data_IF_437171785266
#
_entry.id   IF_437171785266
#
_cell.length_a   1.000
_cell.length_b   1.000
_cell.length_c   1.000
_cell.angle_alpha   90.00
_cell.angle_beta   90.00
_cell.angle_gamma   90.00
#
_symmetry.space_group_name_H-M   'P 1'
#
loop_
_entity.id
_entity.type
_entity.pdbx_description
1 polymer ?
#
# COMPACT_ATOMS: atom_id res chain seq x y z
N UNK A 1 20.73 -2.72 -5.76
CA UNK A 1 20.94 -2.66 -6.90
C UNK A 1 22.49 -2.85 -7.78
N UNK A 2 22.81 -1.74 -7.91
CA UNK A 2 24.59 -1.65 -8.62
C UNK A 2 25.53 -2.59 -7.68
N UNK A 3 25.23 -2.53 -6.55
CA UNK A 3 25.97 -3.63 -5.92
C UNK A 3 25.87 -4.87 -6.48
N UNK A 4 24.68 -5.34 -6.62
CA UNK A 4 24.37 -6.54 -6.94
C UNK A 4 24.92 -7.15 -8.27
N UNK A 5 24.81 -5.72 -8.83
CA UNK A 5 25.02 -6.01 -10.56
C UNK A 5 26.23 -6.52 -10.44
N UNK A 6 27.29 -5.55 -9.42
CA UNK A 6 28.58 -6.33 -9.47
C UNK A 6 29.26 -7.49 -8.99
N UNK A 7 28.20 -8.70 -8.46
CA UNK A 7 28.24 -9.41 -7.78
C UNK A 7 28.39 -10.52 -8.70
N UNK A 8 27.62 -10.10 -10.01
CA UNK A 8 27.26 -11.44 -11.00
C UNK A 8 27.46 -11.32 -12.43
N UNK A 9 28.36 -12.54 -12.96
CA UNK A 9 29.30 -12.11 -14.40
C UNK A 9 27.39 -12.63 -14.76
N UNK A 10 26.55 -12.91 -14.70
CA UNK A 10 25.24 -12.95 -15.36
C UNK A 10 25.02 -11.99 -16.38
N UNK A 11 24.18 -12.02 -17.38
CA UNK A 11 23.82 -10.67 -18.07
C UNK A 11 22.82 -10.17 -17.07
N UNK A 12 22.82 -8.92 -16.82
CA UNK A 12 21.87 -8.34 -15.95
C UNK A 12 21.05 -6.90 -17.04
N UNK A 13 19.62 -7.19 -16.29
CA UNK A 13 19.16 -6.20 -17.02
C UNK A 13 18.08 -5.60 -16.10
N UNK A 14 18.34 -3.81 -16.19
CA UNK A 14 18.07 -2.52 -14.69
C UNK A 14 17.43 -1.64 -15.05
N UNK A 15 16.60 -1.22 -14.40
CA UNK A 15 15.29 -0.78 -14.28
C UNK A 15 15.74 0.45 -13.33
N UNK A 16 15.43 1.66 -13.57
CA UNK A 16 14.82 2.77 -12.59
C UNK A 16 13.76 4.11 -12.96
N UNK A 17 13.34 4.56 -12.22
CA UNK A 17 13.07 5.73 -12.27
C UNK A 17 14.52 7.19 -11.88
N UNK A 18 15.00 7.07 -11.19
CA UNK A 18 15.83 7.91 -11.10
C UNK A 18 17.16 7.94 -11.62
N UNK A 19 17.37 6.63 -11.88
CA UNK A 19 18.76 6.17 -12.64
C UNK A 19 18.64 6.63 -13.98
N UNK A 20 19.12 7.27 -14.77
CA UNK A 20 19.75 7.71 -16.04
C UNK A 20 20.27 6.36 -16.46
N UNK A 21 21.09 6.35 -15.87
CA UNK A 21 21.91 4.27 -16.53
C UNK A 21 21.38 3.22 -16.91
N UNK A 22 19.93 2.86 -16.11
CA UNK A 22 19.31 1.67 -16.25
C UNK A 22 18.44 1.74 -17.32
N UNK A 23 18.22 0.34 -18.08
CA UNK A 23 18.31 -0.14 -19.30
C UNK A 23 17.13 0.49 -19.86
N UNK A 24 15.92 0.10 -18.80
CA UNK A 24 14.35 0.38 -19.21
C UNK A 24 14.56 1.61 -17.73
N UNK A 25 13.60 2.81 -18.61
CA UNK A 25 13.82 3.88 -17.68
C UNK A 25 12.46 4.09 -17.73
N UNK A 26 11.45 5.00 -16.33
CA UNK A 26 10.57 5.77 -16.46
C UNK A 26 10.50 7.19 -16.71
N UNK A 27 9.91 7.83 -17.27
CA UNK A 27 10.03 9.21 -17.25
C UNK A 27 8.40 9.53 -17.62
N UNK A 28 8.02 11.03 -16.81
CA UNK A 28 6.77 11.50 -16.99
C UNK A 28 5.60 10.89 -16.06
N UNK A 29 5.85 10.43 -15.00
CA UNK A 29 5.31 9.99 -14.15
C UNK A 29 4.18 10.45 -13.03
N UNK A 30 2.54 10.49 -13.53
CA UNK A 30 1.84 10.55 -13.19
C UNK A 30 1.16 9.66 -12.19
N UNK A 31 1.78 9.65 -10.53
CA UNK A 31 1.20 8.81 -9.19
C UNK A 31 0.26 9.12 -8.88
N UNK A 32 -1.04 9.09 -8.93
CA UNK A 32 -2.20 9.21 -8.15
C UNK A 32 -3.16 8.40 -7.84
N UNK A 33 -4.36 8.72 -6.70
CA UNK A 33 -4.87 7.74 -6.13
C UNK A 33 -5.95 6.89 -7.77
N UNK A 34 -5.76 7.60 -8.64
CA UNK A 34 -6.77 6.94 -9.54
C UNK A 34 -5.81 6.14 -10.39
N UNK A 35 -4.59 6.04 -10.26
CA UNK A 35 -3.22 5.27 -10.83
C UNK A 35 -2.16 5.37 -11.14
N UNK A 36 -1.29 4.70 -12.09
CA UNK A 36 -0.23 5.55 -12.23
C UNK A 36 0.11 5.14 -14.02
N UNK A 37 0.42 6.49 -14.78
CA UNK A 37 0.62 6.52 -16.18
C UNK A 37 1.63 6.71 -15.93
N UNK A 38 2.93 5.95 -16.56
CA UNK A 38 4.08 6.52 -17.09
C UNK A 38 4.70 6.23 -18.48
N UNK A 39 6.06 6.80 -19.08
CA UNK A 39 6.35 6.65 -20.09
C UNK A 39 7.54 5.66 -20.07
N UNK A 40 7.78 4.72 -20.73
CA UNK A 40 8.79 3.59 -20.54
C UNK A 40 9.59 4.00 -21.79
N UNK A 41 11.40 4.44 -21.62
CA UNK A 41 12.39 4.26 -22.56
C UNK A 41 13.13 3.14 -22.48
N UNK A 42 13.17 2.33 -23.08
CA UNK A 42 13.97 0.70 -23.32
C UNK A 42 14.83 1.09 -24.25
N UNK A 43 16.41 1.14 -23.37
CA UNK A 43 17.92 0.74 -24.91
C UNK A 43 18.34 -0.69 -24.41
N UNK A 44 17.77 -1.57 -25.60
CA UNK A 44 18.32 -3.03 -25.97
C UNK A 44 19.50 -3.20 -26.30
N UNK A 45 20.49 -2.39 -26.94
CA UNK A 45 21.83 -2.06 -27.35
C UNK A 45 22.05 -2.73 -26.26
N UNK A 46 22.47 -2.65 -24.80
CA UNK A 46 22.79 -2.74 -24.08
C UNK A 46 22.81 -4.11 -23.54
N UNK A 47 21.50 -4.99 -24.11
CA UNK A 47 21.03 -6.33 -23.86
C UNK A 47 21.58 -7.27 -25.38
N UNK A 48 21.76 -6.62 -25.69
CA UNK A 48 22.30 -7.87 -27.59
C UNK A 48 22.85 -6.77 -28.65
N UNK A 49 24.21 -6.85 -28.92
CA UNK A 49 25.05 -5.79 -29.60
C UNK A 49 24.30 -5.81 -31.15
N UNK A 50 23.75 -7.03 -31.44
CA UNK A 50 22.44 -7.00 -32.79
C UNK A 50 21.22 -6.41 -32.85
N UNK A 51 20.77 -5.57 -31.81
CA UNK A 51 19.30 -5.13 -32.10
C UNK A 51 19.96 -3.72 -31.14
N UNK A 52 20.08 -2.64 -32.27
CA UNK A 52 20.18 -1.10 -32.09
C UNK A 52 18.99 -0.44 -32.06
N UNK A 53 18.27 -0.81 -31.43
CA UNK A 53 16.66 -0.22 -31.43
C UNK A 53 16.25 -0.06 -29.16
N UNK A 54 16.13 1.43 -29.99
CA UNK A 54 15.33 2.56 -28.51
C UNK A 54 14.05 2.33 -28.83
N UNK A 55 13.33 1.63 -27.72
CA UNK A 55 11.77 1.40 -27.55
C UNK A 55 10.95 2.46 -26.74
N UNK A 56 9.86 2.94 -27.27
CA UNK A 56 9.24 3.93 -26.24
C UNK A 56 7.62 3.73 -26.34
N UNK A 57 6.94 3.62 -24.72
CA UNK A 57 5.94 2.92 -24.76
C UNK A 57 5.38 3.45 -23.44
N UNK A 58 4.34 4.25 -23.76
CA UNK A 58 3.44 4.17 -22.64
C UNK A 58 3.06 2.99 -21.65
N UNK A 59 2.71 2.80 -20.38
CA UNK A 59 2.55 2.35 -19.52
C UNK A 59 1.24 3.10 -18.67
N UNK A 60 -0.08 2.49 -18.60
CA UNK A 60 -1.65 3.03 -17.32
C UNK A 60 -1.94 1.59 -16.57
N UNK A 61 -1.78 1.90 -15.38
CA UNK A 61 -2.23 0.62 -14.42
C UNK A 61 -3.04 1.43 -13.53
N UNK A 62 -4.18 0.76 -12.67
CA UNK A 62 -5.15 1.04 -11.71
C UNK A 62 -4.08 1.17 -10.26
N UNK A 63 -3.23 0.57 -10.57
CA UNK A 63 -1.84 0.42 -9.11
C UNK A 63 -1.66 1.66 -8.92
N UNK A 64 -1.42 2.12 -7.60
CA UNK A 64 -1.09 3.30 -7.31
C UNK A 64 0.29 3.02 -6.13
N UNK A 65 0.78 4.11 -5.91
CA UNK A 65 1.90 4.21 -5.44
C UNK A 65 3.40 4.32 -5.84
N UNK A 66 4.55 4.40 -5.31
CA UNK A 66 6.00 4.58 -6.01
C UNK A 66 6.42 3.41 -6.04
N UNK A 67 5.92 1.99 -5.03
CA UNK A 67 6.52 0.90 -5.10
C UNK A 67 6.12 0.10 -6.12
N UNK A 68 5.02 0.17 -6.68
CA UNK A 68 4.14 -0.17 -7.84
C UNK A 68 4.78 0.26 -8.86
N UNK A 69 5.08 1.69 -8.99
CA UNK A 69 5.82 1.94 -9.95
C UNK A 69 6.56 1.49 -10.50
N UNK A 70 7.70 0.66 -9.58
CA UNK A 70 9.03 0.11 -9.61
C UNK A 70 8.44 -1.86 -10.10
N UNK A 71 7.17 -2.20 -9.08
CA UNK A 71 7.22 -3.53 -9.53
C UNK A 71 6.91 -3.38 -10.72
N UNK A 72 5.86 -2.65 -11.63
CA UNK A 72 5.51 -2.40 -12.81
C UNK A 72 6.80 -2.63 -13.99
N UNK A 73 7.71 -1.59 -13.34
CA UNK A 73 8.87 -1.57 -14.37
C UNK A 73 10.27 -2.72 -14.58
N UNK A 74 9.95 -3.80 -13.21
CA UNK A 74 10.43 -4.88 -13.10
C UNK A 74 9.29 -6.28 -13.69
N UNK A 75 8.31 -5.98 -13.88
CA UNK A 75 7.50 -6.65 -15.00
C UNK A 75 7.40 -6.73 -16.44
N UNK A 76 8.01 -5.27 -16.26
CA UNK A 76 8.10 -4.81 -18.20
C UNK A 76 9.15 -5.61 -18.60
N UNK A 77 10.41 -5.17 -18.09
CA UNK A 77 12.06 -5.74 -17.58
C UNK A 77 11.71 -7.86 -18.03
N UNK A 78 10.66 -8.23 -16.86
CA UNK A 78 10.55 -9.16 -17.31
C UNK A 78 9.96 -10.03 -18.60
N UNK A 79 8.82 -9.07 -18.95
CA UNK A 79 8.29 -9.35 -20.18
C UNK A 79 8.95 -9.25 -21.58
N UNK A 80 9.88 -8.12 -21.37
CA UNK A 80 10.56 -8.05 -22.27
C UNK A 80 11.30 -8.94 -22.86
N UNK A 81 12.00 -9.28 -21.35
CA UNK A 81 13.13 -10.00 -21.69
C UNK A 81 12.82 -12.01 -22.25
N UNK A 82 11.43 -12.31 -21.68
CA UNK A 82 10.98 -13.55 -22.19
C UNK A 82 10.27 -13.37 -23.67
N UNK A 83 10.40 -12.16 -24.11
CA UNK A 83 10.30 -11.69 -25.74
C UNK A 83 8.36 -11.77 -25.90
N UNK A 84 8.01 -11.25 -24.85
CA UNK A 84 6.27 -10.56 -24.74
C UNK A 84 6.37 -8.92 -25.78
N UNK A 85 5.40 -9.10 -26.55
CA UNK A 85 5.49 -7.95 -27.60
C UNK A 85 4.83 -6.88 -25.95
N UNK A 86 5.34 -5.59 -26.63
CA UNK A 86 4.85 -4.55 -25.76
C UNK A 86 3.26 -4.25 -25.89
N UNK A 87 2.47 -4.66 -26.77
CA UNK A 87 0.64 -4.67 -26.65
C UNK A 87 0.44 -5.63 -25.14
N UNK A 88 1.46 -6.71 -25.39
CA UNK A 88 1.02 -7.99 -24.50
C UNK A 88 1.10 -7.30 -23.09
N UNK A 89 2.35 -6.92 -22.73
CA UNK A 89 3.09 -6.48 -21.48
C UNK A 89 2.20 -5.15 -21.15
N UNK A 90 1.86 -4.45 -22.04
CA UNK A 90 0.82 -3.16 -21.58
C UNK A 90 -0.78 -3.83 -21.29
N UNK A 91 -0.97 -4.69 -21.97
CA UNK A 91 -2.49 -5.18 -21.88
C UNK A 91 -2.67 -5.98 -20.38
N UNK A 92 -1.21 -6.96 -20.55
CA UNK A 92 -1.23 -7.37 -18.72
C UNK A 92 -1.22 -6.08 -17.78
N UNK A 93 -0.66 -5.49 -17.81
CA UNK A 93 -0.49 -4.11 -16.68
C UNK A 93 -1.53 -3.66 -16.37
N UNK A 94 -2.30 -3.58 -17.43
CA UNK A 94 -3.51 -2.76 -17.13
C UNK A 94 -4.51 -3.42 -16.31
N UNK A 95 -4.76 -4.59 -16.81
CA UNK A 95 -5.58 -5.39 -16.27
C UNK A 95 -5.26 -6.22 -15.07
N UNK A 96 -4.15 -5.76 -14.68
CA UNK A 96 -3.76 -6.00 -13.22
C UNK A 96 -4.59 -5.42 -11.86
N UNK A 97 -5.42 -6.06 -11.13
CA UNK A 97 -6.17 -5.46 -9.94
C UNK A 97 -5.74 -5.07 -8.94
N UNK A 98 -4.29 -5.45 -8.92
CA UNK A 98 -3.74 -5.74 -7.96
C UNK A 98 -3.39 -6.31 -6.55
N UNK A 99 -3.21 -6.62 -5.94
CA UNK A 99 -3.06 -7.93 -4.82
C UNK A 99 -3.83 -7.76 -3.39
N UNK A 100 -4.68 -8.71 -3.31
CA UNK A 100 -5.52 -8.82 -2.16
C UNK A 100 -4.45 -8.23 -1.17
N UNK A 101 -5.35 -7.62 -0.47
CA UNK A 101 -4.27 -7.26 0.97
C UNK A 101 -3.31 -6.41 1.21
N UNK A 102 -2.55 -5.63 -0.07
CA UNK A 102 -1.57 -5.37 -0.83
C UNK A 102 -1.44 -4.06 -1.56
N UNK A 103 -1.70 -3.27 -0.70
CA UNK A 103 -1.84 -2.05 -1.17
C UNK A 103 -3.34 -1.91 -2.05
N UNK A 104 -3.89 -2.91 -1.59
CA UNK A 104 -5.57 -3.13 -2.03
C UNK A 104 -6.30 -1.83 -2.15
N UNK A 105 -6.50 -0.54 -3.64
CA UNK A 105 -7.26 -0.07 -3.77
C UNK A 105 -9.21 -0.41 -3.83
N UNK A 106 -9.80 0.24 -3.14
CA UNK A 106 -11.32 -0.25 -2.95
C UNK A 106 -12.00 1.15 -3.39
N UNK A 107 -12.63 1.11 -4.26
CA UNK A 107 -13.55 2.63 -4.09
C UNK A 107 -14.88 2.53 -4.08
N UNK A 108 -15.42 2.97 -3.47
CA UNK A 108 -17.07 2.84 -3.23
C UNK A 108 -17.77 3.55 -3.61
N UNK A 109 -18.71 2.59 -4.12
CA UNK A 109 -20.45 3.34 -4.94
C UNK A 109 -20.50 4.96 -4.36
N UNK A 110 -20.04 5.65 -3.63
CA UNK A 110 -19.94 7.09 -2.61
C UNK A 110 -19.23 7.28 -3.62
N UNK A 111 -18.24 7.26 -3.90
CA UNK A 111 -16.91 7.62 -4.59
C UNK A 111 -15.47 7.82 -3.16
N UNK A 112 -16.20 7.10 -2.27
CA UNK A 112 -14.64 6.87 -1.29
C UNK A 112 -13.63 6.60 -1.55
N UNK A 113 -12.51 6.66 -1.29
CA UNK A 113 -10.93 5.59 -1.81
C UNK A 113 -10.56 4.78 -0.22
N UNK A 114 -11.06 3.78 -0.32
CA UNK A 114 -10.65 2.91 0.80
C UNK A 114 -9.40 2.10 0.58
N UNK A 115 -8.20 1.83 1.20
CA UNK A 115 -6.83 1.47 1.27
C UNK A 115 -6.76 -0.16 2.39
N UNK A 116 -6.78 -1.15 1.64
CA UNK A 116 -6.62 -2.24 2.95
C UNK A 116 -5.21 -3.26 2.63
N UNK A 117 -4.42 -2.64 3.77
CA UNK A 117 -2.87 -3.47 3.78
C UNK A 117 -2.67 -4.35 5.10
N UNK A 118 -1.45 -4.82 5.01
CA UNK A 118 -1.39 -5.98 5.80
C UNK A 118 0.06 -5.28 6.33
N UNK A 119 0.54 -3.99 6.65
CA UNK A 119 1.25 -3.35 7.40
C UNK A 119 1.25 -3.42 8.80
N UNK A 120 1.49 -4.62 9.62
CA UNK A 120 1.66 -4.66 10.95
C UNK A 120 2.69 -4.78 12.07
N UNK A 121 3.81 -4.03 11.09
CA UNK A 121 5.18 -3.83 11.70
C UNK A 121 5.41 -1.88 11.68
N UNK A 122 6.00 -1.11 12.79
CA UNK A 122 6.62 0.18 12.13
C UNK A 122 6.96 0.29 10.93
N UNK A 123 7.60 -0.21 9.78
CA UNK A 123 8.52 0.45 8.96
C UNK A 123 7.61 0.01 8.12
N UNK A 124 7.04 -1.18 8.16
CA UNK A 124 5.34 -1.39 7.21
C UNK A 124 4.36 -0.05 7.48
N UNK A 125 3.76 0.00 8.39
CA UNK A 125 2.77 1.23 8.70
C UNK A 125 3.48 2.49 8.63
N UNK A 126 4.59 2.83 8.82
CA UNK A 126 5.29 4.24 8.04
C UNK A 126 5.12 4.61 6.28
N UNK A 127 5.63 3.12 5.91
CA UNK A 127 5.91 3.51 4.19
C UNK A 127 4.45 3.55 3.62
N UNK A 128 3.57 2.42 4.13
CA UNK A 128 1.88 2.27 3.88
C UNK A 128 1.05 3.83 3.81
N UNK A 129 1.47 4.93 4.96
CA UNK A 129 1.43 5.98 5.24
C UNK A 129 1.78 7.18 4.52
N UNK A 130 2.71 7.02 4.05
CA UNK A 130 3.31 8.19 3.63
C UNK A 130 2.97 7.94 2.41
N UNK A 131 3.16 6.59 1.86
CA UNK A 131 2.19 6.49 -0.25
C UNK A 131 0.84 7.15 0.23
N UNK A 132 0.17 6.49 1.29
CA UNK A 132 -1.07 6.90 1.09
C UNK A 132 -1.26 8.36 1.04
N UNK A 133 -0.51 9.03 2.28
CA UNK A 133 -0.79 10.63 2.65
C UNK A 133 -0.25 11.31 0.85
N UNK A 134 1.01 11.05 0.37
CA UNK A 134 1.19 11.14 -0.54
C UNK A 134 0.19 11.26 -2.13
N UNK A 135 -1.00 9.53 -2.14
CA UNK A 135 -1.82 9.94 -2.86
C UNK A 135 -3.14 10.85 -2.39
N UNK A 136 -3.17 11.41 -1.33
CA UNK A 136 -4.32 12.12 -0.78
C UNK A 136 -4.64 13.57 -1.91
N UNK A 137 -5.84 13.45 -2.64
CA UNK A 137 -6.10 14.75 -3.16
C UNK A 137 -6.36 16.29 -2.51
N UNK A 138 -5.53 17.43 -3.10
CA UNK A 138 -5.68 18.38 -2.41
C UNK A 138 -7.07 18.76 -1.85
N UNK A 139 -6.92 19.47 -0.82
CA UNK A 139 -7.99 19.69 0.42
C UNK A 139 -8.68 18.17 0.59
N UNK A 140 -7.95 17.21 0.66
CA UNK A 140 -8.81 15.32 1.29
C UNK A 140 -7.46 15.10 2.62
N UNK A 141 -8.05 14.41 3.20
CA UNK A 141 -7.49 13.92 4.39
C UNK A 141 -7.45 12.23 4.28
N UNK A 142 -6.18 11.87 5.03
CA UNK A 142 -5.61 11.02 5.64
C UNK A 142 -6.34 9.90 6.87
N UNK A 143 -7.58 9.52 6.48
CA UNK A 143 -8.09 8.62 7.57
C UNK A 143 -7.29 6.94 7.79
N UNK A 144 -7.16 6.94 9.42
CA UNK A 144 -5.89 5.57 9.44
C UNK A 144 -6.82 4.65 9.88
N UNK A 145 -6.60 3.49 9.92
CA UNK A 145 -7.36 2.32 10.96
C UNK A 145 -6.69 1.70 11.41
N UNK A 146 -6.62 1.48 12.34
CA UNK A 146 -5.62 -0.09 12.58
C UNK A 146 -5.45 -0.49 14.40
N UNK A 147 -5.39 -1.76 14.04
CA UNK A 147 -4.64 -2.07 15.41
C UNK A 147 -3.08 -3.02 15.81
N UNK A 148 -3.15 -3.71 16.19
CA UNK A 148 -1.85 -4.60 17.02
C UNK A 148 -1.97 -6.09 17.48
N UNK A 149 -1.46 -6.74 17.15
CA UNK A 149 -1.63 -8.23 17.29
C UNK A 149 -0.92 -8.17 18.67
N UNK A 150 -1.95 -8.77 19.22
CA UNK A 150 -1.28 -9.66 21.11
C UNK A 150 -0.61 -11.00 20.45
N UNK A 151 0.06 -10.98 22.31
CA UNK A 151 1.22 -12.33 21.70
C UNK A 151 2.66 -12.06 21.07
N UNK A 152 2.78 -10.42 21.00
CA UNK A 152 3.88 -10.24 19.35
C UNK A 152 4.19 -9.30 20.59
N UNK A 153 5.65 -8.67 19.97
CA UNK A 153 6.50 -7.45 20.64
C UNK A 153 5.50 -6.21 20.89
N UNK A 154 5.51 -5.91 22.14
CA UNK A 154 4.87 -4.45 22.90
C UNK A 154 5.21 -3.42 22.64
N UNK A 155 6.67 -3.37 22.08
CA UNK A 155 7.41 -1.86 22.31
C UNK A 155 7.07 -1.39 20.92
N UNK A 156 7.13 -2.48 19.94
CA UNK A 156 6.35 -1.46 18.80
C UNK A 156 5.16 -0.86 18.38
N UNK A 157 4.21 -1.11 19.65
CA UNK A 157 2.38 -0.50 19.72
C UNK A 157 2.81 0.86 19.63
N UNK A 158 3.83 1.66 21.05
CA UNK A 158 3.79 2.72 20.99
C UNK A 158 4.33 3.91 19.79
N UNK A 159 5.54 3.06 18.70
CA UNK A 159 6.02 3.33 18.27
C UNK A 159 5.02 3.26 16.78
N UNK A 160 4.26 2.29 16.83
CA UNK A 160 3.18 2.04 15.64
C UNK A 160 2.14 4.07 15.80
N UNK A 161 2.02 4.04 17.15
CA UNK A 161 1.09 5.03 17.74
C UNK A 161 1.48 6.62 16.98
N UNK A 162 3.06 6.04 17.54
CA UNK A 162 4.02 7.25 17.03
C UNK A 162 3.71 7.96 15.31
N UNK A 163 4.00 6.95 14.51
CA UNK A 163 3.96 6.91 13.06
C UNK A 163 2.53 7.24 13.13
N UNK A 164 1.47 6.90 13.14
CA UNK A 164 0.14 7.34 12.64
C UNK A 164 -0.19 8.65 13.06
N UNK A 165 0.52 9.15 14.26
CA UNK A 165 -0.20 10.51 14.61
C UNK A 165 0.73 11.70 14.09
N UNK A 166 1.80 11.29 13.59
CA UNK A 166 2.55 12.16 12.66
C UNK A 166 2.01 11.86 10.85
N UNK A 167 1.59 10.90 10.55
CA UNK A 167 1.37 10.70 9.20
C UNK A 167 -0.07 10.95 8.54
N UNK A 168 -1.00 11.29 9.56
CA UNK A 168 -2.56 10.28 9.33
C UNK A 168 -2.89 11.90 9.66
N UNK A 169 -4.21 12.58 9.05
CA UNK A 169 -4.93 13.57 9.95
C UNK A 169 -5.36 13.21 11.22
N UNK A 170 -6.13 11.67 11.15
CA UNK A 170 -6.76 11.11 11.97
C UNK A 170 -6.76 9.71 11.82
N UNK A 171 -6.99 9.35 13.04
CA UNK A 171 -6.52 7.10 13.49
C UNK A 171 -7.92 7.04 13.87
N UNK A 172 -8.71 5.84 13.99
CA UNK A 172 -9.44 4.99 14.66
C UNK A 172 -8.62 3.91 15.20
N UNK A 173 -8.31 3.70 16.22
CA UNK A 173 -7.67 3.09 16.93
C UNK A 173 -8.29 1.63 17.11
N UNK A 174 -8.11 0.23 16.83
CA UNK A 174 -9.34 -0.82 16.88
C UNK A 174 -8.34 -1.99 16.87
N UNK A 175 -9.06 -3.00 17.56
CA UNK A 175 -8.69 -4.36 17.78
C UNK A 175 -8.09 -5.19 16.67
N UNK A 176 -7.15 -6.03 16.32
CA UNK A 176 -6.59 -6.53 15.13
C UNK A 176 -6.04 -7.73 15.78
N UNK A 177 -6.52 -8.95 16.06
CA UNK A 177 -6.17 -10.23 16.66
C UNK A 177 -5.24 -10.00 17.97
N UNK A 178 -5.94 -9.94 18.98
CA UNK A 178 -5.45 -9.80 20.48
C UNK A 178 -5.20 -10.35 20.88
N UNK A 179 -5.63 -12.00 20.14
CA UNK A 179 -4.95 -13.48 20.47
C UNK A 179 -5.10 -13.39 22.58
N UNK A 180 -3.89 -13.85 23.30
CA UNK A 180 -4.86 -14.36 24.21
C UNK A 180 -4.57 -12.92 25.53
N UNK A 181 -4.45 -11.68 24.72
CA UNK A 181 -4.22 -10.33 26.05
C UNK A 181 -5.49 -9.70 25.73
N UNK A 182 -5.88 -8.80 26.37
CA UNK A 182 -6.80 -7.95 26.32
C UNK A 182 -6.57 -6.73 25.15
N UNK A 183 -7.45 -6.74 24.57
CA UNK A 183 -7.86 -5.79 23.40
C UNK A 183 -7.47 -3.92 23.54
N UNK A 184 -8.19 -3.79 24.81
CA UNK A 184 -8.18 -2.33 25.51
C UNK A 184 -7.08 -2.23 26.19
N UNK A 185 -6.17 -3.01 26.15
CA UNK A 185 -4.70 -3.11 27.28
C UNK A 185 -3.92 -2.58 25.47
N UNK A 186 -4.03 -3.44 24.66
CA UNK A 186 -3.16 -3.27 23.43
C UNK A 186 -3.12 -1.79 22.73
N UNK A 187 -4.57 -1.12 23.12
CA UNK A 187 -5.16 -0.15 22.31
C UNK A 187 -4.66 0.86 23.39
N UNK A 188 -4.31 1.15 24.36
CA UNK A 188 -3.77 2.12 25.57
C UNK A 188 -2.24 2.33 25.48
N UNK A 189 -1.53 0.62 25.14
CA UNK A 189 -0.03 0.87 24.22
C UNK A 189 -0.06 1.64 23.15
N UNK A 190 -1.02 1.61 22.16
CA UNK A 190 -0.44 2.39 20.83
C UNK A 190 -1.08 3.74 21.19
N UNK A 191 -1.85 3.92 22.18
CA UNK A 191 -2.36 5.48 22.57
C UNK A 191 -1.30 6.15 23.43
N UNK A 192 -0.03 5.26 24.19
CA UNK A 192 1.15 5.81 24.44
C UNK A 192 1.98 6.93 23.88
N UNK A 193 1.79 6.30 22.42
CA UNK A 193 2.53 7.01 21.27
C UNK A 193 2.01 8.23 21.15
N UNK A 194 0.81 8.36 20.81
CA UNK A 194 0.17 9.63 20.59
C UNK A 194 0.03 10.58 21.60
N UNK A 195 0.29 10.11 23.21
CA UNK A 195 0.45 11.07 24.14
C UNK A 195 1.56 11.53 24.45
N UNK A 196 2.60 10.81 23.90
CA UNK A 196 4.44 11.16 23.64
C UNK A 196 4.82 12.26 22.37
N UNK A 197 3.57 12.54 21.62
CA UNK A 197 3.54 13.15 20.88
C UNK A 197 2.67 15.24 21.25
N UNK A 198 2.20 14.68 22.09
CA UNK A 198 0.40 15.42 22.58
C UNK A 198 -0.42 15.55 21.36
N UNK A 199 -0.41 14.41 20.85
CA UNK A 199 -1.92 14.24 19.29
C UNK A 199 -2.88 13.37 20.14
N UNK A 200 -3.97 14.37 19.69
CA UNK A 200 -5.00 13.92 20.05
C UNK A 200 -6.31 14.03 18.92
N UNK A 201 -5.43 13.59 17.47
CA UNK A 201 -6.24 13.44 16.20
C UNK A 201 -6.40 11.77 16.07
N UNK A 202 -7.19 11.27 17.60
CA UNK A 202 -7.47 10.01 17.09
C UNK A 202 -8.98 9.96 17.65
N UNK A 203 -9.45 8.22 17.26
CA UNK A 203 -10.53 7.81 18.14
C UNK A 203 -10.22 6.27 18.47
N UNK A 204 -10.65 6.15 19.25
CA UNK A 204 -11.07 4.38 19.81
C UNK A 204 -11.96 4.01 19.37
N UNK A 205 -11.85 2.93 18.66
CA UNK A 205 -13.59 2.12 18.88
C UNK A 205 -12.99 0.47 18.42
N UNK A 206 -12.86 -0.69 19.98
CA UNK A 206 -12.50 -1.49 19.55
C UNK A 206 -12.92 -2.56 18.96
N UNK A 207 -14.18 -2.37 18.51
CA UNK A 207 -14.46 -3.14 17.40
C UNK A 207 -14.76 -2.97 15.82
N UNK A 208 -13.51 -4.07 15.15
CA UNK A 208 -13.20 -3.36 13.91
C UNK A 208 -14.15 -2.91 12.67
N UNK A 209 -14.96 -3.99 13.12
CA UNK A 209 -16.31 -3.07 12.15
C UNK A 209 -16.74 -1.98 12.29
N UNK A 210 -16.76 -1.69 13.72
CA UNK A 210 -17.65 -0.07 13.64
C UNK A 210 -16.08 0.59 13.48
N UNK A 211 -14.83 0.02 14.08
CA UNK A 211 -13.92 1.20 13.47
C UNK A 211 -14.08 1.81 11.89
N UNK A 212 -14.00 0.86 11.17
CA UNK A 212 -13.69 0.98 9.69
C UNK A 212 -15.70 1.33 8.99
N UNK A 213 -16.34 1.09 9.49
CA UNK A 213 -17.41 1.94 9.46
C UNK A 213 -17.78 3.64 9.76
N UNK A 214 -17.05 3.87 11.01
CA UNK A 214 -16.57 5.29 11.15
C UNK A 214 -16.23 5.94 10.72
N UNK A 215 -15.09 5.17 9.99
CA UNK A 215 -13.64 6.10 9.13
C UNK A 215 -14.58 6.28 7.74
N UNK A 216 -15.24 5.09 7.50
CA UNK A 216 -16.23 5.40 6.10
C UNK A 216 -16.99 6.58 6.10
N UNK A 217 -17.26 6.63 6.91
CA UNK A 217 -19.05 7.28 7.34
C UNK A 217 -18.17 8.76 7.55
N UNK A 218 -17.44 9.52 8.24
CA UNK A 218 -16.42 10.61 8.06
C UNK A 218 -15.48 10.80 6.94
N UNK A 219 -15.11 10.04 5.93
CA UNK A 219 -14.75 10.38 4.90
C UNK A 219 -15.30 10.81 3.62
N UNK A 220 -14.61 11.82 3.23
CA UNK A 220 -15.45 12.21 2.10
C UNK A 220 -14.78 11.93 0.58
N UNK A 221 -15.10 12.40 -0.51
CA UNK A 221 -14.68 12.08 -2.07
C UNK A 221 -13.02 12.44 -2.26
N UNK A 222 -12.12 13.25 -1.31
CA UNK A 222 -10.84 13.62 -1.52
C UNK A 222 -10.68 13.20 0.10
N UNK A 223 -11.09 12.02 0.46
CA UNK A 223 -10.00 11.75 1.78
C UNK A 223 -10.04 10.47 1.08
N UNK A 224 -8.83 9.98 2.01
CA UNK A 224 -8.38 8.23 1.71
C UNK A 224 -8.61 7.45 2.56
N UNK A 225 -9.19 6.43 3.15
CA UNK A 225 -9.24 5.73 4.47
C UNK A 225 -7.96 4.42 4.00
N UNK A 226 -7.31 4.32 5.19
CA UNK A 226 -6.18 3.56 5.29
C UNK A 226 -6.71 2.37 6.09
N UNK A 227 -7.21 1.05 5.47
CA UNK A 227 -7.10 0.20 7.15
C UNK A 227 -5.85 -0.91 6.83
N UNK A 228 -5.31 -0.55 7.88
CA UNK A 228 -3.45 -1.88 7.99
C UNK A 228 -3.85 -2.69 8.96
N UNK A 229 -3.21 -3.59 8.94
CA UNK A 229 -2.89 -4.66 9.97
C UNK A 229 -3.10 -5.71 9.40
N UNK A 230 -4.30 -6.46 9.04
CA UNK A 230 -4.76 -7.36 8.49
C UNK A 230 -4.83 -8.13 7.21
N UNK A 231 -4.85 -7.25 6.22
CA UNK A 231 -4.27 -7.55 5.11
C UNK A 231 -5.48 -8.25 4.02
N UNK A 232 -4.85 -9.68 3.81
CA UNK A 232 -5.42 -10.19 3.05
C UNK A 232 -6.33 -11.38 4.09
N UNK A 233 -6.03 -11.13 5.40
CA UNK A 233 -6.93 -12.27 6.60
C UNK A 233 -8.33 -12.38 6.48
N UNK A 234 -8.84 -13.10 6.67
CA UNK A 234 -10.09 -13.49 6.55
C UNK A 234 -11.02 -13.73 7.89
N UNK A 235 -9.89 -13.68 9.09
CA UNK A 235 -10.62 -13.64 10.25
C UNK A 235 -9.97 -12.98 11.82
N UNK A 236 -10.35 -12.82 12.87
CA UNK A 236 -10.29 -11.93 14.17
C UNK A 236 -9.80 -13.19 14.78
N UNK A 237 -8.84 -13.13 15.57
CA UNK A 237 -8.16 -14.32 16.50
C UNK A 237 -8.50 -13.88 17.99
N UNK A 238 -9.23 -14.19 18.54
CA UNK A 238 -9.87 -13.76 20.18
C UNK A 238 -9.52 -14.86 21.31
N UNK A 239 -8.61 -15.05 21.82
CA UNK A 239 -8.68 -16.40 23.26
C UNK A 239 -8.20 -17.64 22.42
N UNK A 240 -7.28 -17.40 21.71
CA UNK A 240 -7.81 -19.28 20.72
C UNK A 240 -8.24 -19.16 19.92
N UNK A 241 -9.78 -17.94 19.93
CA UNK A 241 -10.90 -18.11 18.93
C UNK A 241 -10.73 -17.78 17.43
N UNK A 242 -11.07 -17.82 16.38
CA UNK A 242 -10.83 -17.60 14.90
C UNK A 242 -12.69 -17.18 14.72
N UNK A 243 -13.19 -16.34 14.23
CA UNK A 243 -13.90 -15.80 13.81
C UNK A 243 -13.85 -14.95 12.03
N UNK A 244 -14.57 -15.55 11.57
CA UNK A 244 -14.84 -14.95 10.39
C UNK A 244 -14.73 -13.07 10.24
N UNK A 245 -14.17 -12.66 9.52
CA UNK A 245 -13.79 -11.25 9.27
C UNK A 245 -12.88 -11.06 8.18
N UNK A 246 -13.27 -9.94 7.31
CA UNK A 246 -12.60 -9.02 6.14
C UNK A 246 -12.93 -8.32 6.17
N UNK A 247 -11.89 -7.07 6.13
CA UNK A 247 -11.44 -5.73 5.81
C UNK A 247 -12.45 -5.18 4.35
N UNK A 248 -12.10 -6.15 3.28
CA UNK A 248 -12.78 -5.76 2.28
C UNK A 248 -14.70 -6.18 2.02
N UNK A 249 -14.86 -7.07 2.75
CA UNK A 249 -16.04 -7.43 3.50
C UNK A 249 -17.18 -6.27 3.94
N UNK A 250 -16.27 -6.09 5.01
CA UNK A 250 -17.02 -4.66 6.00
C UNK A 250 -16.96 -4.02 4.66
N UNK A 251 -15.92 -3.34 4.32
CA UNK A 251 -16.09 -2.33 3.11
C UNK A 251 -17.40 -2.12 2.47
N UNK A 252 -17.70 -3.17 1.61
CA UNK A 252 -18.92 -3.63 0.91
C UNK A 252 -20.05 -3.48 1.37
N UNK A 253 -19.87 -4.42 2.97
CA UNK A 253 -21.07 -4.16 3.38
C UNK A 253 -21.54 -2.66 3.71
N UNK A 254 -20.97 -1.62 3.88
CA UNK A 254 -20.82 -0.26 4.45
C UNK A 254 -21.19 0.15 3.23
N UNK A 255 -20.56 -0.07 2.26
CA UNK A 255 -21.17 0.48 0.53
C UNK A 255 -22.32 -0.03 0.06
N UNK A 256 -22.66 -1.10 0.34
CA UNK A 256 -24.19 -1.37 -0.01
C UNK A 256 -25.64 -1.33 0.70
N UNK A 257 -25.08 -0.39 2.28
CA UNK A 257 -26.05 0.86 3.15
C UNK A 257 -26.39 1.55 2.79
#
# INVERSE_FOLDING_TARGET
GKEIVKLTDLKTFTYGIEDKSAHLKAENIVNSIKGIRMDLKCCMEKLNKFFNKEYRFSIESELCGYFNAYNILASCCAGLISGASIENIKKGIKMMPGVKGRFEKIVTNKGINAIVDYAHTPGGLESVLKTAKFLVPSGGRLISVFGCGGDRDKIKRAVMGQISAGLADFTIITSDNPRTEDPELIIQMILSGFMQLEKTNYAIEVERKKAIFKALEMANRKDIVLIAGKGHEDYQEFAGKRIHFSDQEVIKEWDNS
#
